data_IF_285800361936
#
_entry.id   IF_285800361936
#
_cell.length_a   1.000
_cell.length_b   1.000
_cell.length_c   1.000
_cell.angle_alpha   90.00
_cell.angle_beta   90.00
_cell.angle_gamma   90.00
#
_symmetry.space_group_name_H-M   'P 1'
#
loop_
_entity.id
_entity.type
_entity.pdbx_description
1 polymer ?
#
# COMPACT_ATOMS: atom_id res chain seq x y z
N UNK A 1 -9.92 -15.43 3.58
CA UNK A 1 -9.82 -15.22 2.05
C UNK A 1 -10.03 -16.40 1.16
N UNK A 2 -10.50 -16.83 -0.06
CA UNK A 2 -10.64 -17.98 -0.62
C UNK A 2 -9.89 -18.24 -1.74
N UNK A 3 -9.53 -19.79 -2.12
CA UNK A 3 -8.70 -19.66 -2.66
C UNK A 3 -8.27 -18.98 -4.25
N UNK A 4 -9.89 -18.24 -4.90
CA UNK A 4 -9.85 -17.48 -5.71
C UNK A 4 -9.03 -16.26 -5.08
N UNK A 5 -9.36 -15.76 -4.16
CA UNK A 5 -8.46 -14.05 -3.69
C UNK A 5 -6.57 -14.33 -4.29
N UNK A 6 -6.85 -15.37 -3.63
CA UNK A 6 -4.76 -15.57 -4.05
C UNK A 6 -4.63 -15.85 -5.28
N UNK A 7 -5.48 -16.18 -5.62
CA UNK A 7 -5.08 -15.65 -7.51
C UNK A 7 -4.87 -14.48 -7.60
N UNK A 8 -5.38 -13.38 -7.67
CA UNK A 8 -5.55 -12.20 -7.50
C UNK A 8 -4.39 -11.16 -6.54
N UNK A 9 -4.24 -11.72 -5.56
CA UNK A 9 -3.49 -11.60 -4.47
C UNK A 9 -2.29 -11.42 -4.91
N UNK A 10 -1.38 -12.66 -5.15
CA UNK A 10 -0.20 -13.14 -5.43
C UNK A 10 0.13 -12.71 -6.85
N UNK A 11 -1.12 -11.86 -7.60
CA UNK A 11 -0.75 -11.37 -9.11
C UNK A 11 -0.63 -12.61 -10.51
N UNK A 12 -1.26 -13.88 -9.68
CA UNK A 12 -1.01 -15.60 -10.80
C UNK A 12 -2.09 -14.85 -11.91
N UNK A 13 -2.59 -14.02 -11.96
CA UNK A 13 -3.08 -13.88 -13.53
C UNK A 13 -2.56 -12.68 -14.38
N UNK A 14 -1.31 -12.27 -13.12
CA UNK A 14 -0.20 -11.82 -14.60
C UNK A 14 1.07 -12.68 -15.57
N UNK A 15 0.42 -12.59 -16.86
CA UNK A 15 1.48 -13.41 -17.57
C UNK A 15 2.53 -12.49 -17.31
N UNK A 16 3.59 -12.97 -16.51
CA UNK A 16 5.28 -12.65 -16.87
C UNK A 16 5.40 -12.71 -18.51
N UNK A 17 6.04 -11.54 -19.11
CA UNK A 17 6.16 -11.62 -20.51
C UNK A 17 7.47 -11.83 -20.79
N UNK A 18 7.28 -12.47 -21.85
CA UNK A 18 9.21 -13.87 -22.00
C UNK A 18 10.03 -12.68 -22.25
N UNK A 19 9.64 -11.14 -22.44
CA UNK A 19 10.84 -10.26 -22.27
C UNK A 19 11.65 -9.84 -20.89
N UNK A 20 11.27 -10.45 -20.38
CA UNK A 20 12.76 -10.74 -19.08
C UNK A 20 13.93 -11.00 -19.33
N UNK A 21 14.13 -11.58 -20.43
CA UNK A 21 15.17 -11.99 -21.09
C UNK A 21 15.82 -10.63 -21.61
N UNK A 22 15.35 -9.52 -22.01
CA UNK A 22 15.46 -8.39 -22.40
C UNK A 22 16.01 -7.39 -21.82
N UNK A 23 15.41 -7.55 -20.03
CA UNK A 23 15.75 -6.60 -19.62
C UNK A 23 17.18 -6.03 -18.81
N UNK A 24 18.20 -7.37 -18.87
CA UNK A 24 19.38 -6.80 -18.60
C UNK A 24 20.49 -6.03 -19.78
N UNK A 25 19.70 -6.48 -20.54
CA UNK A 25 20.25 -5.70 -22.01
C UNK A 25 19.90 -3.98 -21.92
N UNK A 26 18.35 -4.04 -21.67
CA UNK A 26 17.68 -2.78 -21.35
C UNK A 26 18.27 -1.74 -20.34
N UNK A 27 18.67 -2.64 -19.41
CA UNK A 27 19.44 -1.81 -18.01
C UNK A 27 20.94 -1.36 -18.31
N UNK A 28 21.48 -2.25 -19.19
CA UNK A 28 22.84 -2.11 -19.75
C UNK A 28 23.09 -0.87 -20.78
N UNK A 29 22.06 -0.67 -21.86
CA UNK A 29 21.47 0.44 -22.45
C UNK A 29 21.35 1.67 -21.83
N UNK A 30 20.51 1.29 -21.08
CA UNK A 30 19.60 2.73 -20.49
C UNK A 30 20.56 4.09 -20.10
N UNK A 31 22.03 2.96 -19.40
CA UNK A 31 22.84 4.40 -18.65
C UNK A 31 23.64 5.25 -19.88
N UNK A 32 23.80 4.50 -21.47
CA UNK A 32 24.03 5.74 -22.58
C UNK A 32 23.22 6.22 -23.07
N UNK A 33 21.42 6.13 -22.27
CA UNK A 33 20.46 7.57 -22.82
C UNK A 33 20.27 8.15 -21.99
N UNK A 34 20.37 9.51 -22.51
CA UNK A 34 20.29 10.92 -21.88
C UNK A 34 19.04 10.76 -20.84
N UNK A 35 18.93 11.36 -19.78
CA UNK A 35 17.60 11.09 -18.56
C UNK A 35 16.48 11.92 -19.20
N UNK A 36 16.68 12.88 -20.06
CA UNK A 36 15.37 13.62 -20.92
C UNK A 36 14.56 12.70 -21.46
N UNK A 37 15.38 12.21 -22.01
CA UNK A 37 14.77 10.73 -23.71
C UNK A 37 14.24 9.80 -22.81
N UNK A 38 14.92 8.87 -21.54
CA UNK A 38 14.63 7.99 -21.12
C UNK A 38 13.23 8.68 -20.80
N UNK A 39 13.03 10.00 -19.93
CA UNK A 39 11.96 10.34 -19.25
C UNK A 39 10.76 10.56 -20.49
N UNK A 40 10.90 11.03 -21.54
CA UNK A 40 10.16 11.41 -22.55
C UNK A 40 9.58 9.79 -23.16
N UNK A 41 10.28 8.82 -23.35
CA UNK A 41 9.52 7.85 -23.90
C UNK A 41 8.65 6.80 -23.03
N UNK A 42 8.94 6.93 -21.97
CA UNK A 42 8.20 6.81 -20.73
C UNK A 42 6.94 7.72 -20.42
N UNK A 43 6.77 8.80 -20.38
CA UNK A 43 5.87 9.57 -20.51
C UNK A 43 4.72 8.94 -22.21
N UNK A 44 5.20 9.29 -22.60
CA UNK A 44 4.53 8.49 -24.30
C UNK A 44 4.21 7.49 -24.03
N UNK A 45 4.92 6.29 -23.67
CA UNK A 45 4.44 4.75 -23.43
C UNK A 45 3.08 5.15 -22.13
N UNK A 46 3.77 5.76 -20.69
CA UNK A 46 2.24 5.77 -19.88
C UNK A 46 1.15 6.99 -20.74
N UNK A 47 1.03 7.38 -21.52
CA UNK A 47 -0.05 8.21 -21.98
C UNK A 47 -0.88 7.10 -22.94
N UNK A 48 0.23 6.48 -23.68
CA UNK A 48 -0.62 5.29 -24.48
C UNK A 48 -1.42 4.48 -23.86
N UNK A 49 -0.47 3.71 -22.38
CA UNK A 49 -1.48 2.73 -21.82
C UNK A 49 -2.14 2.96 -21.02
N UNK A 50 -2.44 4.55 -20.34
CA UNK A 50 -3.96 5.26 -20.14
C UNK A 50 -4.90 4.86 -20.80
N UNK A 51 -4.60 5.64 -22.16
CA UNK A 51 -5.54 5.68 -22.88
C UNK A 51 -5.94 4.39 -23.01
N UNK A 52 -5.64 3.51 -23.31
CA UNK A 52 -5.60 1.92 -23.99
C UNK A 52 -6.46 1.24 -21.98
N UNK A 53 -6.25 1.70 -21.26
CA UNK A 53 -6.71 1.11 -20.18
C UNK A 53 -8.10 1.97 -19.79
N UNK A 54 -8.11 3.16 -19.94
CA UNK A 54 -9.46 3.94 -20.30
C UNK A 54 -10.32 3.51 -21.46
N UNK A 55 -10.37 3.57 -22.41
CA UNK A 55 -11.04 3.10 -24.05
C UNK A 55 -11.31 1.18 -24.00
N UNK A 56 -9.94 0.00 -23.37
CA UNK A 56 -10.58 -1.19 -23.56
C UNK A 56 -11.04 -1.53 -22.13
N UNK A 57 -10.88 -1.23 -20.97
CA UNK A 57 -11.44 -1.37 -19.68
C UNK A 57 -10.59 -2.68 -18.82
N UNK A 58 -9.35 -2.59 -19.45
CA UNK A 58 -8.50 -4.05 -18.56
C UNK A 58 -7.98 -3.90 -17.87
N UNK A 59 -7.83 -5.28 -17.38
CA UNK A 59 -7.66 -5.51 -16.35
C UNK A 59 -6.31 -6.08 -15.75
N UNK A 60 -5.79 -5.38 -14.38
CA UNK A 60 -6.51 -4.32 -13.95
C UNK A 60 -6.63 -3.06 -14.23
N UNK A 61 -8.16 -2.73 -13.59
CA UNK A 61 -8.62 -1.07 -13.92
C UNK A 61 -8.02 -0.46 -13.46
N UNK A 62 -7.36 0.67 -13.69
CA UNK A 62 -6.84 1.78 -13.28
C UNK A 62 -7.65 3.03 -13.41
N UNK A 63 -7.60 4.00 -12.61
CA UNK A 63 -6.88 4.01 -11.09
C UNK A 63 -7.17 3.35 -10.23
N UNK A 64 -8.65 2.59 -9.88
CA UNK A 64 -9.58 1.43 -9.38
C UNK A 64 -9.71 0.33 -10.13
N UNK A 65 -8.82 -0.32 -9.12
CA UNK A 65 -9.66 -1.80 -9.60
C UNK A 65 -10.76 -2.63 -8.10
N UNK A 66 -12.37 -2.36 -8.80
CA UNK A 66 -13.42 -2.94 -7.86
C UNK A 66 -13.16 -4.27 -7.62
N UNK A 67 -12.41 -4.91 -8.24
CA UNK A 67 -12.97 -6.74 -8.30
C UNK A 67 -13.14 -7.26 -6.68
N UNK A 68 -11.86 -7.31 -6.00
CA UNK A 68 -12.24 -7.47 -4.79
C UNK A 68 -13.14 -7.09 -3.48
N UNK A 69 -13.59 -5.70 -4.31
CA UNK A 69 -14.38 -5.16 -3.35
C UNK A 69 -15.78 -5.85 -3.63
N UNK A 70 -16.23 -5.83 -5.00
CA UNK A 70 -17.20 -6.12 -5.22
C UNK A 70 -17.62 -7.82 -4.62
N UNK A 71 -16.59 -8.88 -4.83
CA UNK A 71 -16.37 -10.11 -4.43
C UNK A 71 -17.48 -10.02 -3.18
N UNK A 72 -16.67 -9.39 -2.18
CA UNK A 72 -17.05 -9.51 -0.77
C UNK A 72 -18.37 -8.47 -0.42
N UNK A 73 -18.76 -8.06 -1.51
CA UNK A 73 -20.29 -7.35 -1.27
C UNK A 73 -21.07 -8.60 -1.37
N UNK A 74 -20.85 -9.00 -2.72
CA UNK A 74 -21.58 -10.57 -3.17
C UNK A 74 -21.50 -11.50 -2.13
N UNK A 75 -20.58 -11.35 -1.50
CA UNK A 75 -20.20 -12.62 -0.83
C UNK A 75 -21.16 -12.48 0.63
N UNK A 76 -21.17 -11.11 0.97
CA UNK A 76 -22.16 -10.04 2.05
C UNK A 76 -23.36 -10.39 1.83
N UNK A 77 -23.81 -9.98 0.90
CA UNK A 77 -25.45 -9.96 0.11
C UNK A 77 -25.96 -11.46 0.24
N UNK A 78 -24.99 -12.64 0.16
CA UNK A 78 -25.63 -13.99 -0.05
C UNK A 78 -25.75 -14.47 1.50
N UNK A 79 -24.67 -14.02 2.11
CA UNK A 79 -25.03 -14.32 4.19
C UNK A 79 -26.37 -13.85 4.25
N UNK A 80 -26.38 -12.37 3.90
CA UNK A 80 -28.04 -11.41 4.44
C UNK A 80 -28.75 -12.27 3.95
N UNK A 81 -28.80 -12.71 3.02
CA UNK A 81 -29.56 -13.71 2.10
C UNK A 81 -30.40 -14.90 2.88
N UNK A 82 -29.23 -15.95 3.29
CA UNK A 82 -29.28 -16.70 4.05
C UNK A 82 -29.53 -16.33 5.37
N UNK A 83 -29.59 -15.10 6.34
CA UNK A 83 -30.10 -14.85 7.71
C UNK A 83 -31.71 -13.90 7.73
N UNK A 84 -32.22 -14.36 6.32
CA UNK A 84 -34.08 -14.04 6.74
C UNK A 84 -34.17 -13.19 7.14
N UNK A 85 -33.29 -11.65 6.58
CA UNK A 85 -33.76 -10.24 6.70
C UNK A 85 -33.29 -10.31 8.55
N UNK A 86 -32.24 -11.04 8.86
CA UNK A 86 -31.69 -10.59 10.33
C UNK A 86 -29.92 -10.14 10.51
N UNK A 87 -30.15 -9.20 10.82
CA UNK A 87 -28.79 -8.52 10.91
C UNK A 87 -27.57 -9.41 11.03
N UNK A 88 -26.33 -8.93 10.60
CA UNK A 88 -25.20 -10.34 10.51
C UNK A 88 -24.18 -9.71 10.77
N UNK A 89 -23.62 -10.00 12.70
CA UNK A 89 -22.81 -9.07 12.97
C UNK A 89 -21.22 -9.75 12.45
N UNK A 90 -20.46 -8.54 11.86
CA UNK A 90 -19.46 -8.53 11.27
C UNK A 90 -18.12 -8.16 12.34
N UNK A 91 -16.70 -8.41 12.44
CA UNK A 91 -15.58 -7.83 12.87
C UNK A 91 -15.36 -6.63 11.86
N UNK A 92 -14.96 -5.47 12.42
CA UNK A 92 -14.56 -3.94 11.78
C UNK A 92 -13.24 -4.70 11.31
N UNK A 93 -13.29 -3.66 10.11
CA UNK A 93 -11.98 -3.75 9.36
C UNK A 93 -10.41 -3.28 10.41
N UNK A 94 -11.06 -2.13 11.13
CA UNK A 94 -10.13 -1.09 11.67
C UNK A 94 -10.27 -1.18 13.14
N UNK A 95 -9.76 -0.73 13.77
CA UNK A 95 -9.68 -0.91 15.70
C UNK A 95 -10.73 0.31 16.34
N UNK A 96 -11.38 0.18 17.04
CA UNK A 96 -11.68 1.27 17.79
C UNK A 96 -13.02 1.89 16.64
N UNK A 97 -13.83 1.06 16.19
CA UNK A 97 -14.78 1.28 15.07
C UNK A 97 -14.24 2.41 14.06
N UNK A 98 -13.40 2.67 13.74
CA UNK A 98 -12.55 3.23 12.17
C UNK A 98 -13.20 2.74 11.08
N UNK A 99 -13.33 3.67 10.55
CA UNK A 99 -14.33 3.12 8.93
C UNK A 99 -13.21 2.92 7.85
N UNK A 100 -12.43 3.76 8.05
CA UNK A 100 -10.96 2.88 7.11
C UNK A 100 -9.99 3.70 7.67
N UNK A 101 -8.91 2.99 7.14
CA UNK A 101 -7.14 3.39 7.25
C UNK A 101 -6.27 4.22 6.80
N UNK A 102 -5.30 4.95 7.04
CA UNK A 102 -4.73 5.49 6.51
C UNK A 102 -2.99 5.87 6.56
N UNK A 103 -2.18 5.31 5.79
CA UNK A 103 -0.54 5.62 6.06
C UNK A 103 -0.07 6.43 5.46
N UNK A 104 1.54 6.97 5.90
CA UNK A 104 1.85 7.73 4.58
C UNK A 104 3.42 7.49 5.02
N UNK A 105 3.98 7.22 3.96
CA UNK A 105 5.15 6.01 3.38
C UNK A 105 5.97 6.86 2.51
N UNK A 106 7.16 7.07 2.88
CA UNK A 106 8.31 7.46 1.85
C UNK A 106 9.51 6.56 1.09
N UNK A 107 9.60 6.27 0.32
CA UNK A 107 10.93 5.74 -0.39
C UNK A 107 12.11 6.82 -0.63
N UNK A 108 12.98 6.83 -0.07
CA UNK A 108 14.43 7.73 -0.27
C UNK A 108 15.47 6.48 -0.88
N UNK A 109 15.59 6.87 -2.08
CA UNK A 109 15.93 6.39 -3.46
C UNK A 109 17.43 7.14 -3.40
N UNK A 110 17.81 7.94 -2.90
CA UNK A 110 19.47 9.00 -3.01
C UNK A 110 19.37 9.62 -2.28
N UNK A 111 20.85 10.41 -1.93
CA UNK A 111 21.06 11.80 -1.16
C UNK A 111 20.27 12.96 -1.53
N UNK A 112 19.43 12.80 -2.80
CA UNK A 112 19.04 14.28 -2.45
C UNK A 112 17.33 13.78 -1.82
N UNK A 113 17.12 12.31 -2.04
CA UNK A 113 15.96 12.43 -1.15
C UNK A 113 16.00 12.64 0.63
N UNK A 114 17.25 12.05 0.74
CA UNK A 114 18.12 11.88 1.68
C UNK A 114 18.10 13.66 2.97
N UNK A 115 18.28 14.37 2.01
CA UNK A 115 18.81 15.85 1.95
C UNK A 115 17.22 16.24 1.92
N UNK A 116 16.09 15.88 1.81
CA UNK A 116 14.89 16.69 2.07
C UNK A 116 14.05 16.49 2.79
N UNK A 117 14.66 14.77 4.02
CA UNK A 117 13.86 14.26 4.74
C UNK A 117 13.23 15.24 6.46
N UNK A 118 14.28 16.31 6.27
CA UNK A 118 13.60 17.16 7.88
C UNK A 118 12.95 17.85 6.82
N UNK A 119 12.26 18.32 5.99
CA UNK A 119 11.94 19.00 5.02
C UNK A 119 10.17 18.93 5.37
N UNK A 120 10.00 17.37 5.28
CA UNK A 120 9.06 16.39 4.31
C UNK A 120 8.92 16.84 6.16
N UNK A 121 9.40 15.74 6.97
CA UNK A 121 8.66 15.80 8.62
C UNK A 121 8.15 17.23 9.25
N UNK A 122 8.68 18.39 8.47
CA UNK A 122 8.31 19.65 9.46
C UNK A 122 6.68 19.61 8.67
N UNK A 123 6.54 19.27 7.25
CA UNK A 123 4.94 19.65 6.96
C UNK A 123 4.07 18.68 7.63
N UNK A 124 4.79 17.61 7.69
CA UNK A 124 4.08 16.07 8.47
C UNK A 124 3.48 16.89 9.92
N UNK A 125 4.97 17.36 10.51
CA UNK A 125 4.43 17.69 12.19
C UNK A 125 3.29 18.76 12.19
N UNK A 126 3.68 19.64 11.11
CA UNK A 126 2.33 21.30 10.86
C UNK A 126 1.00 20.26 10.88
N UNK A 127 0.63 19.25 10.05
CA UNK A 127 -0.54 18.68 10.10
C UNK A 127 -1.17 17.53 10.99
N UNK A 128 0.44 17.23 12.30
CA UNK A 128 0.33 16.14 13.62
C UNK A 128 0.20 14.59 13.05
N UNK A 129 0.97 14.76 11.84
CA UNK A 129 0.60 12.98 11.20
C UNK A 129 3.02 12.42 11.44
N UNK A 130 2.48 11.03 10.84
CA UNK A 130 3.17 10.41 11.33
C UNK A 130 3.31 9.72 10.07
N UNK A 131 4.48 9.19 9.25
CA UNK A 131 4.76 8.32 8.28
C UNK A 131 5.96 7.12 8.48
N UNK A 132 6.06 6.42 7.93
CA UNK A 132 7.08 5.01 7.67
C UNK A 132 7.97 6.00 6.87
N UNK A 133 9.61 5.76 6.33
CA UNK A 133 10.52 5.78 6.27
C UNK A 133 11.60 5.02 5.60
N UNK A 134 11.49 4.15 3.95
CA UNK A 134 12.00 3.51 3.83
C UNK A 134 13.53 3.73 3.04
N UNK A 135 14.54 3.38 3.64
CA UNK A 135 15.61 3.70 3.05
C UNK A 135 16.51 2.71 2.38
N UNK A 136 17.06 3.22 1.44
CA UNK A 136 18.55 2.07 0.38
C UNK A 136 19.24 1.98 1.01
N UNK A 137 20.09 0.50 1.83
CA UNK A 137 20.84 1.02 2.76
C UNK A 137 22.36 0.78 2.16
N UNK A 138 22.41 0.31 0.71
CA UNK A 138 23.60 0.49 0.28
C UNK A 138 24.55 1.31 -0.84
N UNK A 139 23.48 2.04 -1.78
CA UNK A 139 23.46 3.03 -2.85
C UNK A 139 23.86 3.96 -2.40
N UNK A 140 23.84 4.45 -0.99
CA UNK A 140 24.83 6.01 -0.60
C UNK A 140 25.11 5.68 0.67
N UNK A 141 25.54 6.75 0.96
CA UNK A 141 25.67 6.79 2.57
C UNK A 141 24.60 7.38 3.56
N UNK A 142 24.45 7.01 4.30
CA UNK A 142 23.07 7.41 5.44
C UNK A 142 23.94 7.43 6.70
N UNK A 143 23.86 8.96 7.06
CA UNK A 143 24.22 9.26 8.71
C UNK A 143 23.20 8.58 9.79
N UNK A 144 23.79 7.65 10.44
CA UNK A 144 22.59 7.75 11.61
C UNK A 144 21.83 8.14 11.78
N UNK A 145 22.40 9.66 12.34
CA UNK A 145 21.73 10.95 12.66
C UNK A 145 20.20 10.83 12.37
N UNK A 146 20.16 10.93 10.82
CA UNK A 146 18.88 10.74 10.21
C UNK A 146 18.01 9.74 10.39
N UNK A 147 18.10 8.97 10.36
CA UNK A 147 17.11 7.48 11.39
C UNK A 147 16.96 7.74 12.68
N UNK A 148 17.60 8.14 13.72
CA UNK A 148 17.26 9.18 14.66
C UNK A 148 16.69 10.49 14.58
N UNK A 149 16.65 11.30 13.77
CA UNK A 149 15.92 12.49 13.55
C UNK A 149 14.33 11.97 13.11
N UNK A 150 13.93 10.55 12.07
CA UNK A 150 12.79 10.68 11.98
C UNK A 150 12.09 9.78 12.98
N UNK A 151 13.15 8.73 14.09
CA UNK A 151 12.79 8.11 14.92
C UNK A 151 11.79 9.17 15.86
N UNK A 152 12.86 9.83 16.35
CA UNK A 152 12.35 11.46 17.28
C UNK A 152 11.16 12.18 17.05
N UNK A 153 11.06 12.26 15.75
CA UNK A 153 9.67 12.58 14.82
C UNK A 153 8.41 11.43 14.73
N UNK A 154 8.68 10.17 15.73
CA UNK A 154 7.48 9.43 15.64
C UNK A 154 7.21 8.59 15.18
N UNK A 155 8.26 9.00 13.78
CA UNK A 155 7.74 8.09 12.18
C UNK A 155 8.83 6.93 12.42
N UNK A 156 8.25 5.79 11.09
CA UNK A 156 9.11 4.55 11.80
C UNK A 156 10.02 4.76 10.85
N UNK A 157 11.05 3.93 10.67
CA UNK A 157 12.07 3.60 10.19
C UNK A 157 11.89 2.38 9.05
N UNK A 158 12.15 2.05 8.31
CA UNK A 158 12.07 1.06 7.05
C UNK A 158 13.20 0.71 6.19
N UNK A 159 12.85 -0.71 5.93
CA UNK A 159 14.30 -1.27 4.94
C UNK A 159 13.58 -1.19 3.41
N UNK A 160 14.30 -0.20 2.70
CA UNK A 160 14.19 -0.27 0.62
C UNK A 160 14.73 -0.75 0.15
N UNK A 161 15.50 -2.17 0.36
CA UNK A 161 16.38 -2.80 -0.09
C UNK A 161 17.41 -2.53 0.35
N UNK A 162 18.55 -3.58 -0.61
CA UNK A 162 20.04 -2.96 -0.44
C UNK A 162 20.58 -2.02 -1.61
N UNK A 163 19.83 -2.18 -2.69
CA UNK A 163 20.15 -1.52 -3.93
C UNK A 163 18.90 -1.17 -4.87
N UNK A 164 18.80 -0.10 -4.97
CA UNK A 164 17.70 0.39 -6.00
C UNK A 164 17.90 0.05 -7.41
N UNK A 165 18.46 -1.08 -7.64
CA UNK A 165 18.78 -1.62 -9.29
C UNK A 165 17.56 -2.29 -9.99
N UNK A 166 16.74 -2.75 -9.14
CA UNK A 166 15.63 -3.93 -9.33
C UNK A 166 15.99 -5.14 -9.44
N UNK A 167 16.72 -6.14 -9.01
CA UNK A 167 17.47 -7.07 -9.13
C UNK A 167 17.35 -7.93 -8.23
N UNK A 168 16.89 -7.57 -7.45
CA UNK A 168 16.44 -8.54 -5.69
C UNK A 168 15.90 -9.60 -6.14
N UNK A 169 14.44 -9.58 -7.15
CA UNK A 169 14.16 -11.00 -7.30
C UNK A 169 14.00 -11.39 -9.37
N UNK A 170 15.72 -11.21 -9.38
CA UNK A 170 16.08 -11.60 -10.67
C UNK A 170 15.87 -13.18 -10.76
N UNK A 171 16.68 -13.77 -9.69
CA UNK A 171 16.89 -15.57 -9.79
C UNK A 171 16.79 -15.58 -7.86
N UNK A 172 16.39 -16.88 -8.22
CA UNK A 172 16.60 -17.96 -6.87
C UNK A 172 17.63 -17.18 -6.07
N UNK A 173 18.90 -17.51 -6.19
CA UNK A 173 20.04 -17.29 -6.31
C UNK A 173 20.69 -16.23 -5.84
N UNK A 174 20.38 -15.28 -7.02
CA UNK A 174 20.43 -13.74 -6.40
C UNK A 174 20.07 -13.21 -5.02
N UNK A 175 18.49 -13.70 -4.52
CA UNK A 175 17.85 -13.32 -3.15
C UNK A 175 18.46 -14.06 -2.44
N UNK A 176 18.54 -15.02 -2.56
CA UNK A 176 19.28 -15.96 -1.20
C UNK A 176 20.52 -15.06 -0.91
N UNK A 177 20.83 -14.61 -1.51
CA UNK A 177 22.34 -13.95 -1.59
C UNK A 177 22.16 -12.54 -0.64
N UNK A 178 21.23 -11.93 -0.95
CA UNK A 178 20.90 -10.45 -0.01
C UNK A 178 19.90 -10.56 1.01
N UNK A 179 19.60 -12.08 1.35
CA UNK A 179 18.70 -12.19 2.28
C UNK A 179 19.44 -12.27 3.41
N UNK A 180 21.12 -12.65 4.16
CA UNK A 180 21.35 -12.38 5.46
C UNK A 180 21.83 -11.05 5.73
N UNK A 181 22.01 -9.67 4.37
CA UNK A 181 22.16 -8.26 4.68
C UNK A 181 21.00 -7.96 4.43
N UNK A 182 19.87 -8.25 4.05
CA UNK A 182 18.76 -7.59 4.44
C UNK A 182 17.64 -7.95 5.53
N UNK A 183 18.46 -9.03 6.11
CA UNK A 183 17.81 -9.19 7.61
C UNK A 183 18.88 -8.80 8.64
N UNK A 184 20.24 -8.10 8.24
CA UNK A 184 21.29 -7.75 9.10
C UNK A 184 20.42 -6.68 9.22
N UNK A 185 19.97 -5.55 8.05
CA UNK A 185 19.78 -4.30 8.14
C UNK A 185 18.51 -3.80 8.73
N UNK A 186 17.30 -4.49 8.80
CA UNK A 186 16.13 -4.64 9.60
C UNK A 186 16.35 -5.40 11.05
N UNK A 187 17.22 -5.92 11.57
CA UNK A 187 18.14 -5.78 12.98
C UNK A 187 18.65 -4.75 13.62
N UNK A 188 19.48 -4.16 12.34
CA UNK A 188 20.54 -2.75 12.98
C UNK A 188 19.34 -1.72 13.35
N UNK A 189 18.65 -1.02 11.91
CA UNK A 189 17.54 -0.57 12.06
C UNK A 189 16.38 -0.89 12.82
N UNK A 190 16.31 -1.66 13.42
CA UNK A 190 14.98 -1.71 14.44
C UNK A 190 13.41 -1.81 13.67
N UNK A 191 13.84 -2.53 12.16
CA UNK A 191 13.12 -1.74 11.03
C UNK A 191 12.05 -3.39 10.82
N UNK A 192 10.69 -2.98 10.88
CA UNK A 192 9.81 -4.00 10.91
C UNK A 192 9.22 -3.92 9.53
N UNK A 193 9.41 -3.13 8.64
CA UNK A 193 8.65 -3.28 7.17
C UNK A 193 10.14 -2.54 6.37
N UNK A 194 9.23 -3.84 5.07
CA UNK A 194 9.94 -3.69 3.87
C UNK A 194 9.29 -3.35 2.94
N UNK A 195 10.03 -2.10 2.06
CA UNK A 195 10.14 -2.38 0.37
C UNK A 195 10.21 -2.08 -0.54
N UNK A 196 10.03 -3.28 -1.77
CA UNK A 196 11.20 -3.55 -2.47
C UNK A 196 11.38 -2.45 -3.79
N UNK A 197 12.72 -2.07 -3.78
CA UNK A 197 12.95 -1.03 -5.13
C UNK A 197 11.83 -1.35 -6.48
N UNK A 198 11.99 0.11 -6.90
CA UNK A 198 10.74 -0.03 -8.14
C UNK A 198 9.54 -0.97 -7.90
N UNK A 199 8.87 -1.18 -6.52
CA UNK A 199 7.84 -2.49 -6.25
C UNK A 199 7.58 -3.62 -7.22
N UNK A 200 9.19 -4.12 -7.16
CA UNK A 200 9.57 -5.54 -8.06
C UNK A 200 8.98 -6.04 -6.84
N UNK A 201 8.41 -7.50 -7.42
CA UNK A 201 7.90 -8.23 -6.10
C UNK A 201 7.46 -9.93 -6.55
N UNK A 202 7.52 -10.15 -5.78
CA UNK A 202 7.59 -11.88 -5.87
C UNK A 202 7.05 -13.01 -4.32
N UNK A 203 5.42 -12.54 -4.54
CA UNK A 203 4.62 -13.46 -3.46
C UNK A 203 5.04 -14.92 -2.81
N UNK A 204 5.65 -15.84 -3.44
CA UNK A 204 6.60 -17.19 -2.73
C UNK A 204 7.72 -16.77 -2.44
N UNK A 205 8.34 -15.43 -2.73
CA UNK A 205 9.78 -15.50 -2.02
C UNK A 205 9.85 -14.27 -0.95
N UNK A 206 8.97 -13.19 -0.69
CA UNK A 206 8.59 -12.05 -0.13
C UNK A 206 8.71 -12.15 1.38
N UNK A 207 7.93 -13.41 2.03
CA UNK A 207 7.40 -13.97 3.02
C UNK A 207 9.16 -14.46 3.61
N UNK A 208 10.03 -14.90 3.29
CA UNK A 208 11.52 -14.92 3.89
C UNK A 208 12.47 -13.76 3.91
N UNK A 209 12.39 -12.82 3.42
CA UNK A 209 12.70 -11.19 3.73
C UNK A 209 12.83 -11.28 5.79
N UNK A 210 12.34 -11.64 6.08
CA UNK A 210 12.41 -11.88 7.41
C UNK A 210 11.56 -10.31 7.80
N UNK A 211 10.93 -9.34 7.38
CA UNK A 211 10.29 -8.70 8.04
C UNK A 211 9.38 -8.65 8.30
N UNK A 212 8.34 -7.85 9.60
CA UNK A 212 6.93 -7.95 10.12
C UNK A 212 6.06 -7.73 9.16
N UNK A 213 6.04 -6.76 7.91
CA UNK A 213 5.33 -6.41 7.05
C UNK A 213 5.70 -6.26 5.90
N UNK A 214 5.52 -6.23 4.50
CA UNK A 214 5.83 -5.69 3.53
C UNK A 214 5.09 -4.52 2.18
N UNK A 215 5.19 -3.57 1.91
CA UNK A 215 4.67 -2.53 1.83
C UNK A 215 4.95 -2.66 -0.07
N UNK A 216 4.83 -3.58 -1.05
CA UNK A 216 5.30 -3.31 -2.43
C UNK A 216 4.41 -4.18 -3.16
N UNK A 217 3.06 -4.29 -3.36
CA UNK A 217 2.11 -4.40 -4.10
C UNK A 217 1.49 -3.59 -4.38
N UNK A 218 1.16 -2.83 -5.39
CA UNK A 218 0.48 -1.63 -5.47
C UNK A 218 -1.25 -2.48 -5.66
N UNK A 219 -2.69 -2.20 -5.23
CA UNK A 219 -3.69 -2.67 -5.85
C UNK A 219 -4.11 -2.66 -7.03
N UNK A 220 -3.34 -1.60 -7.65
CA UNK A 220 -3.45 -1.75 -9.34
C UNK A 220 -2.26 -0.63 -9.79
N UNK A 221 -1.32 -1.25 -10.91
CA UNK A 221 -0.29 0.15 -11.28
C UNK A 221 0.22 -0.78 -12.72
N UNK A 222 -0.19 -0.15 -13.75
CA UNK A 222 0.19 -0.50 -15.46
C UNK A 222 1.19 -0.09 -15.37
N UNK A 223 1.69 1.15 -15.40
CA UNK A 223 3.02 1.87 -15.76
C UNK A 223 4.10 1.30 -14.74
N UNK A 224 4.23 0.76 -14.41
CA UNK A 224 5.46 0.03 -13.56
C UNK A 224 6.03 -0.63 -14.39
N UNK A 225 7.56 -1.30 -14.25
CA UNK A 225 8.26 -2.20 -14.73
C UNK A 225 7.99 -3.44 -14.27
N UNK A 226 7.44 -3.93 -13.56
CA UNK A 226 6.53 -5.28 -13.28
C UNK A 226 4.66 -4.29 -12.79
N UNK A 227 4.35 -4.20 -14.40
CA UNK A 227 2.97 -3.67 -14.31
C UNK A 227 2.12 -4.94 -14.06
N UNK A 228 0.85 -4.65 -12.98
CA UNK A 228 -0.26 -5.56 -12.22
C UNK A 228 -0.62 -5.05 -11.30
N UNK A 229 -1.18 -5.53 -10.22
CA UNK A 229 -1.21 -5.54 -8.93
C UNK A 229 -2.24 -6.18 -8.17
N UNK A 230 -2.42 -6.30 -6.67
CA UNK A 230 -3.18 -7.21 -5.95
C UNK A 230 -4.35 -7.16 -6.13
N UNK A 231 -4.96 -6.30 -6.29
CA UNK A 231 -6.46 -5.60 -6.70
C UNK A 231 -7.04 -5.96 -5.15
N UNK A 232 -6.36 -5.70 -3.99
CA UNK A 232 -6.84 -5.41 -2.82
C UNK A 232 -6.56 -3.54 -2.17
N UNK A 233 -7.64 -3.29 -1.66
CA UNK A 233 -7.42 -2.15 -0.89
C UNK A 233 -7.19 -2.56 0.23
N UNK A 234 -7.52 -3.69 0.87
CA UNK A 234 -7.37 -4.25 2.37
C UNK A 234 -6.12 -4.80 2.65
N UNK A 235 -5.18 -4.97 3.67
CA UNK A 235 -3.90 -5.73 4.05
C UNK A 235 -4.45 -7.41 4.02
N UNK A 236 -3.24 -7.81 3.32
CA UNK A 236 -3.28 -9.49 3.76
C UNK A 236 -1.99 -10.05 3.96
N UNK A 237 -2.04 -11.28 4.06
CA UNK A 237 -1.20 -12.77 4.18
C UNK A 237 -0.71 -12.90 3.02
N UNK A 238 0.82 -13.08 2.92
CA UNK A 238 1.51 -14.22 2.20
C UNK A 238 2.42 -14.40 3.38
N UNK A 239 2.12 -15.80 3.70
CA UNK A 239 2.54 -16.54 4.62
C UNK A 239 1.90 -15.99 6.16
N UNK A 240 3.48 -15.88 6.79
CA UNK A 240 3.38 -14.67 7.85
C UNK A 240 3.40 -13.47 7.65
N UNK A 241 4.17 -13.17 6.55
CA UNK A 241 4.19 -11.61 5.74
C UNK A 241 2.66 -10.56 5.75
N UNK A 242 2.71 -9.66 6.64
CA UNK A 242 1.58 -8.82 5.80
C UNK A 242 1.77 -8.14 4.74
N UNK A 243 1.27 -8.29 3.87
CA UNK A 243 1.12 -6.89 2.98
C UNK A 243 0.45 -6.08 2.61
N UNK A 244 0.81 -4.87 3.06
CA UNK A 244 0.00 -3.52 3.21
C UNK A 244 -0.08 -2.84 1.40
N UNK A 245 -0.88 -2.93 0.57
CA UNK A 245 -1.20 -2.50 -0.33
C UNK A 245 -0.83 -0.93 -0.55
N UNK A 246 -0.33 -1.00 -1.62
CA UNK A 246 0.12 0.94 -1.94
C UNK A 246 -1.29 1.03 -3.02
N UNK A 247 -1.94 1.48 -2.18
CA UNK A 247 -3.22 1.83 -2.78
C UNK A 247 -3.44 2.98 -3.90
N UNK A 248 -2.73 4.30 -3.31
CA UNK A 248 -3.11 5.51 -4.05
C UNK A 248 -1.71 5.16 -5.16
N UNK A 249 -1.92 6.07 -6.32
CA UNK A 249 -0.83 5.76 -7.43
C UNK A 249 -0.06 6.78 -6.61
N UNK A 250 1.85 6.56 -7.36
CA UNK A 250 2.62 7.11 -6.38
C UNK A 250 3.17 8.81 -7.10
N UNK A 251 3.57 9.89 -6.41
CA UNK A 251 3.57 10.74 -6.88
C UNK A 251 4.70 10.94 -8.09
N UNK A 252 5.53 10.02 -8.32
CA UNK A 252 6.49 10.08 -9.70
C UNK A 252 5.62 9.36 -10.55
N UNK A 253 4.67 8.65 -10.59
CA UNK A 253 3.91 8.07 -11.66
C UNK A 253 2.67 9.24 -11.94
N UNK A 254 2.14 10.04 -11.33
CA UNK A 254 1.13 10.92 -11.27
C UNK A 254 1.52 12.37 -11.98
N UNK A 255 2.99 12.74 -11.32
CA UNK A 255 3.33 14.47 -11.72
C UNK A 255 4.77 13.78 -13.07
N UNK A 256 5.55 12.67 -12.67
CA UNK A 256 6.71 12.97 -13.70
C UNK A 256 6.27 11.62 -14.69
N UNK A 257 5.61 10.50 -14.75
CA UNK A 257 5.06 10.13 -15.72
C UNK A 257 3.62 10.80 -16.39
N UNK A 258 2.60 10.51 -15.87
CA UNK A 258 1.22 10.93 -16.31
C UNK A 258 1.48 12.52 -16.45
N UNK A 259 1.87 13.67 -15.73
CA UNK A 259 2.06 15.04 -15.86
C UNK A 259 0.72 15.54 -15.36
N UNK A 260 -0.07 14.81 -14.42
CA UNK A 260 -1.10 15.26 -13.93
C UNK A 260 -1.21 17.04 -12.96
N UNK A 261 -1.52 17.99 -12.83
CA UNK A 261 -1.34 18.97 -12.53
C UNK A 261 -1.94 19.52 -11.07
N UNK A 262 -2.82 18.60 -10.66
CA UNK A 262 -3.15 18.84 -9.73
C UNK A 262 -3.69 17.05 -8.64
N UNK A 263 -4.13 17.51 -7.60
CA UNK A 263 -4.70 15.94 -6.55
C UNK A 263 -5.56 15.19 -6.75
N UNK A 264 -6.23 15.82 -7.78
CA UNK A 264 -7.94 15.74 -8.25
C UNK A 264 -7.75 13.67 -8.45
N UNK A 265 -6.99 13.16 -8.73
CA UNK A 265 -7.03 11.63 -8.96
C UNK A 265 -6.65 10.86 -7.24
N UNK A 266 -5.66 11.59 -6.66
CA UNK A 266 -5.91 11.04 -5.74
C UNK A 266 -7.15 11.62 -4.66
N UNK A 267 -7.47 12.36 -4.66
CA UNK A 267 -8.71 12.17 -4.02
C UNK A 267 -9.79 11.84 -4.22
N UNK A 268 -10.26 11.80 -5.67
CA UNK A 268 -11.36 10.30 -5.90
C UNK A 268 -11.13 9.05 -5.56
N UNK A 269 -9.80 8.81 -5.71
CA UNK A 269 -9.18 7.48 -5.45
C UNK A 269 -9.38 7.15 -3.79
N UNK A 270 -9.13 8.21 -3.16
CA UNK A 270 -8.83 8.21 -1.59
C UNK A 270 -10.49 8.07 -0.93
N UNK A 271 -11.14 9.22 -1.70
CA UNK A 271 -12.76 9.04 -1.40
C UNK A 271 -13.32 7.49 -1.50
N UNK A 272 -12.68 6.84 -2.57
CA UNK A 272 -13.70 5.54 -2.93
C UNK A 272 -13.02 4.82 -2.12
N UNK A 273 -11.71 4.34 -1.72
CA UNK A 273 -11.16 3.59 -0.70
C UNK A 273 -12.01 4.08 0.86
N UNK A 274 -12.26 4.90 1.04
CA UNK A 274 -12.77 5.12 2.61
C UNK A 274 -13.87 4.72 2.35
N UNK A 275 -15.17 4.86 1.25
CA UNK A 275 -15.93 4.51 1.28
C UNK A 275 -16.24 2.90 1.30
N UNK A 276 -15.53 2.06 0.90
CA UNK A 276 -15.48 0.62 0.97
C UNK A 276 -14.36 0.34 2.02
N UNK A 277 -14.31 1.46 3.12
CA UNK A 277 -13.53 0.53 4.15
C UNK A 277 -12.03 0.34 4.23
N UNK A 278 -11.55 0.32 3.27
CA UNK A 278 -10.42 0.30 2.87
C UNK A 278 -8.95 0.94 3.57
N UNK A 279 -7.66 0.14 3.33
CA UNK A 279 -6.55 1.19 3.79
C UNK A 279 -5.59 1.83 2.44
N UNK A 280 -5.69 3.42 2.58
CA UNK A 280 -5.12 4.00 1.80
C UNK A 280 -3.56 4.28 2.13
N UNK A 281 -3.20 3.64 1.50
CA UNK A 281 -1.23 3.47 1.51
C UNK A 281 -0.68 4.93 0.32
N UNK A 282 -0.39 5.90 0.98
CA UNK A 282 0.30 7.16 0.26
C UNK A 282 1.56 7.02 0.01
N UNK A 283 2.64 6.85 -1.14
CA UNK A 283 3.81 6.74 -1.18
C UNK A 283 4.32 8.18 -2.15
N UNK A 284 5.10 8.72 -1.12
CA UNK A 284 6.25 10.29 -1.77
C UNK A 284 6.74 10.09 -1.49
N UNK A 285 8.07 10.48 -2.58
CA UNK A 285 9.39 10.26 -2.93
C UNK A 285 9.85 11.55 -2.56
N UNK A 286 11.05 11.44 -1.34
CA UNK A 286 11.86 13.12 -1.06
C UNK A 286 12.50 13.48 -2.04
N UNK A 287 13.35 12.47 -2.93
CA UNK A 287 13.97 12.83 -4.08
C UNK A 287 12.95 13.26 -5.04
N UNK A 288 11.52 13.37 -5.23
CA UNK A 288 11.25 14.15 -6.40
C UNK A 288 10.31 15.11 -5.75
N UNK A 289 10.31 15.14 -4.22
CA UNK A 289 8.94 16.11 -3.77
C UNK A 289 10.44 17.28 -3.27
N UNK A 290 10.72 17.98 -4.48
CA UNK A 290 11.65 18.58 -4.12
C UNK A 290 11.33 20.46 -4.82
N UNK A 291 10.00 20.77 -5.72
CA UNK A 291 9.97 21.93 -5.75
C UNK A 291 8.67 22.19 -5.14
N UNK A 292 8.39 23.43 -5.05
CA UNK A 292 7.25 24.05 -4.14
C UNK A 292 5.90 23.49 -4.57
N UNK A 293 5.86 23.89 -5.60
CA UNK A 293 4.41 22.85 -6.44
C UNK A 293 4.67 21.40 -5.58
N UNK A 294 5.61 21.02 -6.20
CA UNK A 294 5.49 19.19 -5.62
C UNK A 294 5.10 19.36 -3.81
N UNK A 295 5.61 19.89 -3.36
CA UNK A 295 5.40 20.02 -1.28
C UNK A 295 3.82 20.56 -1.51
N UNK A 296 3.80 22.05 -2.12
CA UNK A 296 2.25 21.86 -2.13
C UNK A 296 1.23 21.27 -2.34
N UNK A 297 0.95 20.48 -3.45
CA UNK A 297 0.46 19.20 -3.47
C UNK A 297 0.50 18.12 -2.36
N UNK A 298 1.61 17.78 -2.06
CA UNK A 298 1.68 16.92 -0.77
C UNK A 298 1.06 17.17 0.65
N UNK A 299 0.89 18.59 0.48
CA UNK A 299 0.29 19.31 1.72
C UNK A 299 -1.13 19.35 1.46
N UNK A 300 -1.53 19.60 0.13
CA UNK A 300 -2.71 19.78 -0.14
C UNK A 300 -3.68 18.10 -0.01
N UNK A 301 -3.30 17.04 -0.08
CA UNK A 301 -3.21 15.36 0.31
C UNK A 301 -3.13 15.50 1.41
N UNK A 302 -2.37 15.89 2.25
CA UNK A 302 -2.30 15.80 3.84
C UNK A 302 -3.62 16.41 4.54
N UNK A 303 -3.96 17.85 4.15
CA UNK A 303 -4.80 18.57 4.68
C UNK A 303 -6.14 17.82 3.98
N UNK A 304 -6.65 16.83 2.71
CA UNK A 304 -7.38 16.77 2.41
C UNK A 304 -7.87 14.66 3.88
N UNK A 305 -6.42 14.37 3.48
CA UNK A 305 -6.67 13.54 4.20
C UNK A 305 -6.96 13.24 5.71
N UNK A 306 -6.71 14.48 6.31
CA UNK A 306 -6.72 14.98 7.67
C UNK A 306 -8.28 15.44 7.89
N UNK A 307 -8.97 15.50 6.95
CA UNK A 307 -10.09 16.33 6.91
C UNK A 307 -11.40 14.96 6.72
N UNK A 308 -11.01 13.93 6.01
CA UNK A 308 -11.65 12.98 6.13
C UNK A 308 -12.00 11.88 6.97
N UNK A 309 -13.62 12.54 7.95
CA UNK A 309 -13.92 11.59 8.80
C UNK A 309 -14.31 9.95 8.91
N UNK A 310 -13.74 9.56 10.25
CA UNK A 310 -13.81 8.33 10.76
C UNK A 310 -12.49 7.54 10.26
N UNK A 311 -11.58 7.75 9.38
CA UNK A 311 -10.25 7.64 9.31
C UNK A 311 -9.27 7.11 10.74
N UNK A 312 -8.83 6.12 10.54
CA UNK A 312 -7.29 5.74 11.62
C UNK A 312 -6.22 6.10 10.71
N UNK A 313 -5.79 7.12 10.61
CA UNK A 313 -4.55 7.52 10.58
C UNK A 313 -3.16 7.00 11.25
N UNK A 314 -2.05 5.87 10.96
CA UNK A 314 -1.04 4.67 11.67
C UNK A 314 -0.16 5.11 10.66
N UNK A 315 0.92 4.10 11.67
CA UNK A 315 2.04 3.71 11.12
C UNK A 315 1.96 2.51 10.40
N UNK A 316 2.51 2.18 8.95
CA UNK A 316 2.40 0.88 8.87
C UNK A 316 2.97 -0.45 9.78
N UNK A 317 3.15 -0.41 10.43
CA UNK A 317 3.87 -1.14 11.30
C UNK A 317 2.56 -1.31 12.27
N UNK A 318 1.89 -0.27 12.63
CA UNK A 318 0.82 -0.57 13.59
C UNK A 318 -0.44 -0.99 12.51
N UNK A 319 -0.79 -0.68 11.43
CA UNK A 319 -1.43 -1.50 10.42
C UNK A 319 -1.38 -3.29 10.78
N UNK A 320 -0.42 -3.16 10.08
CA UNK A 320 0.18 -4.96 9.82
C UNK A 320 -0.02 -5.75 11.79
N UNK A 321 0.23 -4.69 12.75
CA UNK A 321 -0.29 -5.36 14.36
C UNK A 321 -1.34 -5.46 14.39
N UNK A 322 -2.28 -4.46 13.76
CA UNK A 322 -3.52 -4.59 13.83
C UNK A 322 -4.31 -5.89 13.01
N UNK A 323 -3.85 -6.14 11.93
CA UNK A 323 -4.17 -7.11 11.25
C UNK A 323 -4.01 -8.67 11.49
N UNK A 324 -2.54 -8.89 11.98
CA UNK A 324 -2.89 -10.09 13.09
C UNK A 324 -3.60 -10.12 14.26
N UNK A 325 -3.89 -9.41 15.37
CA UNK A 325 -5.18 -9.11 16.21
C UNK A 325 -6.44 -9.67 15.39
N UNK A 326 -6.29 -8.68 14.73
CA UNK A 326 -7.95 -8.77 13.63
C UNK A 326 -8.24 -10.40 13.22
N UNK A 327 -7.05 -10.69 12.39
CA UNK A 327 -7.18 -12.22 11.51
C UNK A 327 -7.50 -13.68 12.75
N UNK A 328 -6.52 -13.20 14.12
CA UNK A 328 -6.44 -13.94 15.45
C UNK A 328 -8.01 -14.20 16.25
N UNK A 329 -8.88 -12.85 15.83
CA UNK A 329 -10.02 -13.23 16.31
C UNK A 329 -11.01 -13.45 15.53
N UNK A 330 -10.91 -13.00 14.61
CA UNK A 330 -11.44 -14.29 13.18
C UNK A 330 -11.37 -15.30 13.36
N UNK A 331 -10.43 -16.05 13.02
CA UNK A 331 -10.28 -17.88 13.80
C UNK A 331 -10.38 -18.06 15.03
N UNK A 332 -10.83 -17.41 16.06
CA UNK A 332 -11.23 -17.68 17.11
C UNK A 332 -12.76 -17.42 17.31
N UNK A 333 -13.48 -16.60 17.04
CA UNK A 333 -14.63 -16.39 16.19
C UNK A 333 -15.57 -17.36 15.12
N UNK A 334 -14.81 -17.69 14.80
CA UNK A 334 -15.09 -18.69 13.22
C UNK A 334 -16.45 -18.21 12.82
N UNK A 335 -17.96 -19.03 13.30
CA UNK A 335 -19.16 -18.54 12.72
C UNK A 335 -19.95 -17.89 14.31
N UNK A 336 -19.23 -18.32 15.22
CA UNK A 336 -19.98 -17.34 16.57
C UNK A 336 -20.29 -16.01 16.33
N UNK A 337 -21.50 -15.32 16.69
CA UNK A 337 -21.12 -13.64 16.82
C UNK A 337 -20.04 -13.26 17.82
N UNK A 338 -19.23 -12.37 17.92
CA UNK A 338 -18.23 -11.69 18.38
C UNK A 338 -18.54 -11.56 19.94
N UNK A 339 -17.77 -12.24 20.50
CA UNK A 339 -17.77 -11.32 22.46
C UNK A 339 -17.72 -10.34 22.09
N UNK A 340 -18.71 -9.60 22.84
CA UNK A 340 -18.22 -8.02 23.03
C UNK A 340 -17.26 -7.75 23.93
N UNK A 341 -17.01 -8.78 24.61
CA UNK A 341 -15.94 -8.33 26.23
C UNK A 341 -14.56 -8.32 25.25
N UNK A 342 -14.36 -9.96 24.01
CA UNK A 342 -13.08 -10.28 23.90
C UNK A 342 -13.14 -9.13 22.93
N UNK A 343 -13.93 -8.65 21.97
CA UNK A 343 -13.25 -7.19 20.95
C UNK A 343 -13.20 -6.26 21.40
N UNK A 344 -13.80 -5.68 23.06
CA UNK A 344 -13.22 -4.65 23.58
C UNK A 344 -11.82 -4.73 23.96
N UNK A 345 -11.64 -5.95 24.62
CA UNK A 345 -10.51 -5.90 25.54
C UNK A 345 -9.01 -5.91 23.78
N UNK A 346 -9.78 -6.06 22.47
CA UNK A 346 -8.12 -6.51 22.02
C UNK A 346 -8.57 -4.75 21.04
N UNK A 347 -9.39 -3.81 21.28
CA UNK A 347 -9.57 -2.91 20.88
C UNK A 347 -10.91 -2.68 19.50
N UNK A 348 -10.97 -4.18 19.30
CA UNK A 348 -12.33 -4.32 17.85
C UNK A 348 -13.16 -3.47 18.29
N UNK A 349 -13.95 -3.56 16.94
CA UNK A 349 -15.53 -3.02 16.84
C UNK A 349 -16.27 -4.21 16.50
N UNK A 350 -17.22 -4.41 16.67
CA UNK A 350 -18.40 -5.24 16.45
C UNK A 350 -19.14 -4.59 15.30
N UNK A 351 -19.40 -5.09 14.30
CA UNK A 351 -20.63 -3.98 13.00
C UNK A 351 -21.62 -5.05 12.77
N UNK A 352 -22.20 -4.30 11.78
CA UNK A 352 -23.69 -5.31 11.78
C UNK A 352 -23.56 -4.78 10.07
N UNK A 353 -24.01 -5.82 9.25
CA UNK A 353 -24.68 -6.16 8.20
C UNK A 353 -26.14 -6.22 8.18
N UNK A 354 -26.90 -4.89 7.50
CA UNK A 354 -28.59 -5.90 7.11
C UNK A 354 -28.53 -4.80 5.77
N UNK A 355 -29.70 -5.19 5.46
CA UNK A 355 -30.20 -5.18 3.94
C UNK A 355 -31.72 -3.86 4.09
N UNK A 356 -31.53 -2.97 3.17
CA UNK A 356 -32.33 -2.10 3.79
C UNK A 356 -32.73 -1.16 2.30
N UNK A 357 -33.80 -1.10 1.68
CA UNK A 357 -34.44 -1.08 0.25
C UNK A 357 -33.55 -1.20 -0.72
N UNK A 358 -33.28 -2.72 -0.19
CA UNK A 358 -32.40 -3.59 -1.50
C UNK A 358 -30.91 -2.83 -1.78
N UNK A 359 -30.44 -2.15 -0.62
CA UNK A 359 -28.79 -2.29 0.05
C UNK A 359 -28.63 -2.43 1.02
N UNK A 360 -27.27 -3.04 0.85
CA UNK A 360 -26.40 -3.28 2.19
C UNK A 360 -26.17 -2.06 3.45
N UNK A 361 -27.02 -1.88 4.09
CA UNK A 361 -25.67 -1.13 5.21
C UNK A 361 -25.38 -1.75 6.59
N UNK A 362 -24.38 -1.27 5.93
CA UNK A 362 -22.59 -1.25 7.69
C UNK A 362 -23.27 -0.43 8.93
N UNK A 363 -23.84 -1.00 9.60
CA UNK A 363 -23.91 -0.12 10.95
C UNK A 363 -23.11 -0.06 12.05
N UNK A 364 -23.12 0.32 13.18
CA UNK A 364 -22.30 0.22 14.62
C UNK A 364 -23.21 0.12 14.95
N UNK A 365 -22.96 -0.54 16.59
CA UNK A 365 -23.73 -1.01 17.55
C UNK A 365 -24.34 0.18 18.01
N UNK A 366 -24.03 1.11 17.85
CA UNK A 366 -24.73 2.33 18.67
C UNK A 366 -26.06 2.82 17.76
N UNK A 367 -25.87 2.65 16.48
CA UNK A 367 -27.00 2.91 15.24
C UNK A 367 -27.76 2.00 15.48
N UNK A 368 -27.58 0.51 15.91
CA UNK A 368 -28.86 -0.46 15.50
C UNK A 368 -30.08 -0.54 16.79
N UNK A 369 -30.27 0.61 17.74
CA UNK A 369 -30.71 1.10 18.83
C UNK A 369 -31.96 2.28 18.16
N UNK A 370 -31.83 2.38 17.03
CA UNK A 370 -32.13 4.15 17.02
C UNK A 370 -33.37 3.55 15.46
#
# INVERSE_FOLDING_TARGET
MTPDDAFYLEERYVRRPRSRRLLPLFYRAKRFIPRRTQMHLRRTMARRQRGRHEAQGRFPRWPIEPLLVHQREILLHQRLLRAEGRRIPLLGAWPRGHRFAWTLTHDVEGPKGLANVERLLEIERRHGVVSAWYFVAEDYAIDPAVLEVVRAAGCEVGLHGLHHNGQLFQSRTHFERQLPRIRRYLREWGAEGFRSPSTHRNAAWMPELGARYDSSFPDTHPFDAQPGGCCSILPYFLGDLVELPITLPQDHTLFELLQERDISLWQEKAGWIARHGGLITVLVHPDYAIEDERLDHYEQLLAFLCALKGGWHALPRDVARWWRVRAALETQLGDAPPDATALARAGAARWFAAERDGEIVIETEEHAHA
#
